data_IF_111783403166
#
_entry.id   IF_111783403166
#
_cell.length_a   1.000
_cell.length_b   1.000
_cell.length_c   1.000
_cell.angle_alpha   90.00
_cell.angle_beta   90.00
_cell.angle_gamma   90.00
#
_symmetry.space_group_name_H-M   'P 1'
#
loop_
_entity.id
_entity.type
_entity.pdbx_description
1 polymer ?
#
# COMPACT_ATOMS: atom_id res chain seq x y z
N UNK A 1 -2.41 -21.46 7.80
CA UNK A 1 -3.32 -20.70 8.71
C UNK A 1 -4.52 -20.67 6.60
N UNK A 2 -5.79 -20.97 7.32
CA UNK A 2 -6.44 -21.43 6.37
C UNK A 2 -7.42 -20.17 5.94
N UNK A 3 -7.62 -19.26 4.97
CA UNK A 3 -8.39 -18.31 5.13
C UNK A 3 -9.88 -19.39 4.34
N UNK A 4 -11.07 -19.47 5.12
CA UNK A 4 -11.69 -19.47 4.39
C UNK A 4 -13.00 -18.54 4.40
N UNK A 5 -13.52 -18.96 2.95
CA UNK A 5 -14.32 -18.38 2.06
C UNK A 5 -15.52 -18.62 2.11
N UNK A 6 -16.33 -17.58 3.14
CA UNK A 6 -18.08 -18.07 3.12
C UNK A 6 -18.95 -17.46 2.77
N UNK A 7 -18.48 -16.09 2.05
CA UNK A 7 -19.71 -15.97 1.64
C UNK A 7 -19.14 -15.04 0.67
N UNK A 8 -19.96 -14.66 -1.04
CA UNK A 8 -19.73 -13.87 -1.72
C UNK A 8 -20.64 -13.04 -2.08
N UNK A 9 -20.48 -11.56 -2.53
CA UNK A 9 -21.01 -10.49 -2.97
C UNK A 9 -21.06 -9.95 -4.50
N UNK A 10 -21.95 -9.62 -4.81
CA UNK A 10 -21.92 -8.44 -5.97
C UNK A 10 -21.30 -7.22 -5.69
N UNK A 11 -20.23 -6.55 -6.26
CA UNK A 11 -19.84 -5.73 -6.13
C UNK A 11 -20.09 -4.36 -7.42
N UNK A 12 -20.78 -3.40 -7.27
CA UNK A 12 -20.35 -2.71 -8.66
C UNK A 12 -19.05 -1.52 -8.22
N UNK A 13 -18.22 -1.05 -8.75
CA UNK A 13 -17.37 -0.02 -9.05
C UNK A 13 -17.06 0.64 -10.08
N UNK A 14 -16.28 1.49 -9.96
CA UNK A 14 -16.14 2.54 -11.02
C UNK A 14 -14.22 2.47 -11.02
N UNK A 15 -14.05 2.50 -12.06
CA UNK A 15 -12.27 3.14 -12.32
C UNK A 15 -12.36 4.28 -12.81
N UNK A 16 -11.31 5.33 -12.48
CA UNK A 16 -12.11 6.67 -12.95
C UNK A 16 -13.32 6.94 -13.48
N UNK A 17 -13.82 7.97 -14.13
CA UNK A 17 -14.80 8.28 -14.81
C UNK A 17 -15.76 7.52 -15.61
N UNK A 18 -15.18 6.67 -16.17
CA UNK A 18 -15.49 6.15 -17.65
C UNK A 18 -16.06 4.97 -17.77
N UNK A 19 -15.14 4.10 -16.75
CA UNK A 19 -15.42 2.43 -16.34
C UNK A 19 -15.99 2.42 -15.01
N UNK A 20 -16.87 1.50 -15.62
CA UNK A 20 -18.27 0.44 -14.30
C UNK A 20 -18.49 -0.32 -14.41
N UNK A 21 -18.05 -1.45 -13.64
CA UNK A 21 -18.08 -2.60 -13.62
C UNK A 21 -19.00 -3.59 -12.32
N UNK A 22 -19.61 -4.31 -12.77
CA UNK A 22 -19.89 -5.13 -11.87
C UNK A 22 -19.86 -6.93 -11.96
N UNK A 23 -18.61 -6.92 -10.86
CA UNK A 23 -18.44 -8.59 -10.53
C UNK A 23 -18.69 -9.29 -9.24
N UNK A 24 -18.09 -10.64 -8.82
CA UNK A 24 -18.83 -11.51 -8.19
C UNK A 24 -17.62 -11.65 -7.83
N UNK A 25 -17.37 -11.08 -6.08
CA UNK A 25 -15.93 -11.05 -5.36
C UNK A 25 -16.52 -12.32 -4.21
N UNK A 26 -15.41 -12.92 -3.63
CA UNK A 26 -14.94 -13.85 -2.60
C UNK A 26 -15.13 -12.41 -1.25
N UNK A 27 -15.84 -12.81 -0.32
CA UNK A 27 -15.90 -11.67 0.88
C UNK A 27 -14.72 -12.40 1.58
N UNK A 28 -13.74 -11.52 2.23
CA UNK A 28 -12.34 -12.26 3.31
C UNK A 28 -12.82 -11.04 4.54
N UNK A 29 -12.90 -11.41 5.57
CA UNK A 29 -12.82 -10.44 6.81
C UNK A 29 -10.92 -10.41 6.88
N UNK A 30 -11.17 -8.84 6.66
CA UNK A 30 -9.74 -8.06 6.64
C UNK A 30 -9.87 -6.31 7.17
N UNK A 31 -8.90 -6.21 7.57
CA UNK A 31 -8.71 -4.65 8.61
C UNK A 31 -9.22 -3.99 7.52
N UNK A 32 -8.72 -4.08 6.34
CA UNK A 32 -8.80 -3.12 5.06
C UNK A 32 -9.80 -3.49 4.11
N UNK A 33 -10.95 -2.29 3.53
CA UNK A 33 -11.13 -2.29 2.41
C UNK A 33 -11.01 -2.08 1.44
N UNK A 34 -10.28 -3.27 0.80
CA UNK A 34 -9.97 -3.34 -0.79
C UNK A 34 -10.69 -4.38 -1.81
N UNK A 35 -10.62 -3.81 -2.99
CA UNK A 35 -10.68 -5.08 -4.34
C UNK A 35 -9.77 -5.70 -4.92
N UNK A 36 -9.57 -6.49 -4.68
CA UNK A 36 -8.60 -7.35 -5.57
C UNK A 36 -8.97 -8.13 -7.15
N UNK A 37 -8.51 -7.44 -8.05
CA UNK A 37 -8.42 -7.67 -9.12
C UNK A 37 -7.80 -8.60 -9.55
N UNK A 38 -8.12 -9.84 -9.35
CA UNK A 38 -7.71 -11.16 -10.03
C UNK A 38 -7.53 -11.55 -11.23
N UNK A 39 -6.93 -12.65 -11.50
CA UNK A 39 -6.74 -13.23 -13.31
C UNK A 39 -8.07 -13.78 -13.72
N UNK A 40 -9.30 -14.01 -13.14
CA UNK A 40 -10.80 -13.91 -13.75
C UNK A 40 -10.88 -12.64 -14.79
N UNK A 41 -11.00 -11.51 -13.64
CA UNK A 41 -11.31 -10.17 -13.87
C UNK A 41 -10.10 -9.89 -14.68
N UNK A 42 -9.20 -10.16 -14.96
CA UNK A 42 -8.54 -9.72 -16.22
C UNK A 42 -8.59 -10.44 -17.31
N UNK A 43 -8.68 -11.89 -17.19
CA UNK A 43 -9.22 -12.33 -18.39
C UNK A 43 -10.68 -11.70 -19.15
N UNK A 44 -11.47 -11.64 -18.16
CA UNK A 44 -12.66 -11.30 -18.79
C UNK A 44 -13.07 -10.03 -19.16
N UNK A 45 -11.82 -8.85 -19.08
CA UNK A 45 -11.60 -7.97 -19.97
C UNK A 45 -10.91 -7.59 -20.77
N UNK A 46 -9.91 -8.78 -21.36
CA UNK A 46 -9.46 -9.05 -21.99
C UNK A 46 -7.91 -7.75 -21.70
N UNK A 47 -7.74 -7.59 -20.11
CA UNK A 47 -6.30 -6.55 -19.80
C UNK A 47 -5.19 -7.18 -20.14
N UNK A 48 -4.12 -6.46 -20.71
CA UNK A 48 -3.18 -6.66 -21.15
C UNK A 48 -1.98 -5.71 -20.01
N UNK A 49 -0.86 -6.91 -18.80
CA UNK A 49 -0.33 -6.41 -18.61
C UNK A 49 1.07 -5.84 -18.79
N UNK A 50 1.17 -5.09 -18.49
CA UNK A 50 2.79 -4.17 -19.04
C UNK A 50 3.57 -4.15 -17.32
N UNK A 51 4.11 -5.66 -17.78
CA UNK A 51 5.61 -5.58 -16.48
C UNK A 51 6.44 -4.67 -16.36
N UNK A 52 6.77 -3.81 -17.50
CA UNK A 52 8.22 -2.90 -17.53
C UNK A 52 7.31 -2.21 -16.91
N UNK A 53 6.23 -1.35 -17.18
CA UNK A 53 5.73 -0.16 -16.63
C UNK A 53 4.66 -0.31 -15.15
N UNK A 54 4.34 -1.53 -14.97
CA UNK A 54 3.65 -2.29 -14.05
C UNK A 54 2.40 -1.55 -14.31
N UNK A 55 1.97 -1.27 -15.82
CA UNK A 55 0.46 -0.91 -16.06
C UNK A 55 -0.20 -1.82 -16.67
N UNK A 56 -1.87 -1.57 -16.75
CA UNK A 56 -2.93 -2.42 -17.13
C UNK A 56 -3.49 -2.05 -17.86
N UNK A 57 -3.66 -2.48 -19.25
CA UNK A 57 -4.43 -1.39 -20.35
C UNK A 57 -5.67 -2.79 -21.04
N UNK A 58 -6.80 -2.23 -20.98
CA UNK A 58 -7.65 -2.87 -21.66
C UNK A 58 -8.63 -2.08 -22.24
N UNK A 59 -9.91 -2.35 -23.09
CA UNK A 59 -10.60 -1.86 -23.75
C UNK A 59 -12.14 -1.86 -23.21
N UNK A 60 -12.71 -0.38 -23.24
CA UNK A 60 -14.01 -0.35 -23.15
C UNK A 60 -14.77 0.38 -23.71
N UNK A 61 -15.77 0.05 -24.34
CA UNK A 61 -16.72 1.04 -25.08
C UNK A 61 -15.89 1.81 -26.11
N UNK A 62 -15.32 1.24 -27.00
CA UNK A 62 -13.88 1.54 -28.04
C UNK A 62 -13.00 2.28 -27.42
N UNK A 63 -13.28 2.62 -26.22
CA UNK A 63 -11.81 3.66 -25.18
C UNK A 63 -10.88 2.10 -24.91
N UNK A 64 -9.51 3.00 -25.00
CA UNK A 64 -8.22 2.02 -24.73
C UNK A 64 -7.79 2.72 -23.16
N UNK A 65 -8.47 2.03 -22.17
CA UNK A 65 -8.16 2.82 -20.90
C UNK A 65 -7.12 1.71 -19.99
N UNK A 66 -6.23 3.11 -19.64
CA UNK A 66 -4.36 2.53 -18.97
C UNK A 66 -4.77 2.48 -17.24
N UNK A 67 -4.99 1.91 -17.04
CA UNK A 67 -4.26 1.91 -15.55
C UNK A 67 -2.47 1.89 -14.80
N UNK A 68 -2.68 2.98 -14.37
CA UNK A 68 -0.83 3.09 -13.60
C UNK A 68 -0.96 2.67 -12.33
N UNK A 69 0.71 2.27 -12.28
CA UNK A 69 0.93 2.44 -10.48
C UNK A 69 0.16 3.67 -10.23
N UNK A 70 -0.26 3.78 -8.34
CA UNK A 70 -0.30 4.95 -7.83
C UNK A 70 1.00 5.33 -7.43
N UNK A 71 1.82 5.75 -8.01
CA UNK A 71 2.96 6.65 -7.13
C UNK A 71 2.18 6.95 -5.87
N UNK A 72 2.83 6.84 -4.87
CA UNK A 72 2.41 7.06 -3.64
C UNK A 72 3.41 8.75 -3.25
N UNK A 73 2.97 10.00 -3.83
CA UNK A 73 3.33 11.34 -4.10
C UNK A 73 2.93 12.51 -4.92
N UNK A 74 1.16 12.19 -5.09
CA UNK A 74 0.68 13.04 -6.11
C UNK A 74 -0.29 13.45 -5.26
N UNK A 75 -0.10 14.41 -4.66
CA UNK A 75 -1.93 15.32 -4.33
C UNK A 75 -3.06 15.09 -5.16
N UNK A 76 -3.92 14.00 -4.78
CA UNK A 76 -5.51 14.18 -5.12
C UNK A 76 -6.32 14.83 -4.32
N UNK A 77 -6.82 15.96 -4.41
CA UNK A 77 -7.69 16.46 -3.79
C UNK A 77 -9.25 16.04 -3.43
N UNK A 78 -9.23 14.82 -2.43
CA UNK A 78 -10.43 14.20 -1.98
C UNK A 78 -10.50 15.01 -0.96
N UNK A 79 -12.13 15.89 -1.05
CA UNK A 79 -13.05 16.09 -0.25
C UNK A 79 -13.68 15.29 0.47
N UNK A 80 -13.51 14.91 1.40
CA UNK A 80 -13.61 14.14 2.63
C UNK A 80 -14.00 14.95 4.09
N UNK A 81 -15.46 15.15 4.56
CA UNK A 81 -15.26 15.53 5.68
C UNK A 81 -14.44 14.27 6.87
N UNK A 82 -13.66 14.60 7.32
CA UNK A 82 -12.43 13.57 8.05
C UNK A 82 -11.56 14.43 8.72
N UNK A 83 -11.42 14.01 10.53
CA UNK A 83 -10.90 15.25 11.38
C UNK A 83 -10.01 15.85 10.60
N UNK A 84 -9.92 17.21 10.54
CA UNK A 84 -8.93 17.88 9.77
C UNK A 84 -8.06 18.02 10.65
N UNK A 85 -6.63 17.08 10.82
CA UNK A 85 -5.60 17.58 11.14
C UNK A 85 -5.07 19.08 10.92
N UNK A 86 -5.06 19.83 11.14
CA UNK A 86 -4.17 21.29 10.74
C UNK A 86 -2.93 21.31 11.07
N UNK A 87 -2.14 21.36 10.21
CA UNK A 87 -0.46 21.64 10.59
C UNK A 87 -0.17 23.21 10.64
N UNK A 88 0.10 23.24 11.67
CA UNK A 88 0.35 24.53 12.00
C UNK A 88 1.78 24.47 12.06
N UNK A 89 2.20 26.37 12.05
CA UNK A 89 3.51 26.33 12.60
C UNK A 89 3.97 26.52 13.71
N UNK A 90 5.37 26.40 14.01
CA UNK A 90 5.71 26.27 15.47
C UNK A 90 5.44 27.80 16.33
N UNK A 91 5.30 29.05 15.37
CA UNK A 91 5.55 30.26 15.26
C UNK A 91 4.21 30.86 15.82
N UNK A 92 2.97 30.06 14.78
CA UNK A 92 1.58 30.46 15.06
C UNK A 92 1.38 29.71 16.60
N UNK A 93 1.65 28.68 16.93
CA UNK A 93 1.18 28.10 17.95
C UNK A 93 1.69 29.18 18.99
N UNK A 94 2.97 29.55 19.48
CA UNK A 94 3.67 30.46 20.21
C UNK A 94 3.26 31.94 20.09
N UNK A 95 2.78 32.34 18.77
CA UNK A 95 1.83 33.60 19.25
C UNK A 95 0.38 33.45 19.59
N UNK A 96 -0.30 32.45 19.68
CA UNK A 96 -1.32 32.06 20.28
C UNK A 96 -1.46 31.68 21.60
N UNK A 97 -0.44 31.07 21.65
CA UNK A 97 -0.58 31.00 23.39
C UNK A 97 0.08 32.29 24.03
N UNK A 98 -0.13 33.40 23.70
CA UNK A 98 0.44 34.73 23.80
C UNK A 98 -0.91 35.45 24.80
N UNK A 99 -1.88 34.55 24.02
CA UNK A 99 -3.28 35.01 24.63
C UNK A 99 -4.22 34.45 25.16
N UNK A 100 -3.73 33.15 25.54
CA UNK A 100 -4.04 31.66 26.15
C UNK A 100 -3.09 31.75 27.49
N UNK A 101 -3.82 31.53 28.94
CA UNK A 101 -3.26 31.45 30.27
C UNK A 101 -2.32 30.03 30.59
N UNK A 102 -3.43 29.01 29.86
CA UNK A 102 -2.62 27.61 29.69
C UNK A 102 -2.68 27.04 28.37
N UNK A 103 -2.07 26.08 27.99
CA UNK A 103 -2.11 25.31 26.65
C UNK A 103 -1.51 23.95 27.09
N UNK A 104 -2.61 23.10 27.02
CA UNK A 104 -2.07 21.63 26.48
C UNK A 104 -1.73 21.05 26.06
N UNK A 105 -1.09 20.17 25.62
CA UNK A 105 -0.24 19.42 24.36
C UNK A 105 -0.39 18.13 24.58
N UNK A 106 -0.77 17.15 23.75
CA UNK A 106 -0.61 15.54 24.05
C UNK A 106 0.46 15.46 23.02
N UNK A 107 1.47 14.88 23.61
CA UNK A 107 2.59 14.50 22.70
C UNK A 107 2.64 12.80 22.63
N UNK A 108 2.59 12.20 21.77
CA UNK A 108 2.64 10.78 21.48
C UNK A 108 4.35 10.59 21.15
N UNK A 109 4.73 10.38 22.13
CA UNK A 109 6.29 9.76 21.67
C UNK A 109 6.15 7.76 21.29
N UNK A 110 6.87 8.06 20.36
CA UNK A 110 7.33 6.42 20.32
C UNK A 110 8.13 5.82 21.24
N UNK A 111 7.42 4.43 21.80
CA UNK A 111 8.04 4.19 22.84
C UNK A 111 9.07 3.05 22.35
N UNK A 112 10.30 3.74 21.45
CA UNK A 112 11.39 3.08 21.32
C UNK A 112 12.00 1.81 22.40
N UNK A 113 11.49 1.08 23.23
CA UNK A 113 11.92 0.21 23.73
C UNK A 113 13.19 -0.42 22.75
N UNK A 114 14.68 0.04 22.67
CA UNK A 114 15.52 -0.37 22.08
C UNK A 114 16.45 -0.42 23.26
N UNK A 115 16.21 -1.17 24.22
CA UNK A 115 17.42 -1.72 25.31
C UNK A 115 17.82 -3.09 24.65
N UNK A 116 17.69 -3.49 24.10
CA UNK A 116 18.23 -4.91 23.68
C UNK A 116 19.68 -4.34 22.73
N UNK A 117 20.30 -3.96 23.03
CA UNK A 117 22.08 -5.02 22.86
C UNK A 117 21.63 -6.61 22.76
N UNK A 118 20.61 -7.17 22.63
CA UNK A 118 20.44 -8.09 22.03
C UNK A 118 21.76 -8.62 20.61
N UNK A 119 22.80 -8.97 20.92
CA UNK A 119 23.50 -9.40 19.85
C UNK A 119 23.13 -10.37 19.22
N UNK A 120 23.38 -9.74 17.99
CA UNK A 120 22.48 -11.16 16.82
C UNK A 120 22.70 -12.57 17.33
N UNK A 121 21.96 -13.53 17.28
CA UNK A 121 22.24 -14.91 17.61
C UNK A 121 23.65 -14.77 17.05
N UNK A 122 24.75 -15.78 17.54
CA UNK A 122 25.84 -16.56 16.40
C UNK A 122 25.24 -17.49 15.43
N UNK A 123 24.52 -17.93 15.26
CA UNK A 123 24.09 -18.77 14.08
C UNK A 123 23.26 -17.70 12.87
N UNK A 124 22.91 -16.73 13.35
CA UNK A 124 21.73 -15.47 12.78
C UNK A 124 23.50 -14.92 12.21
N UNK A 125 24.45 -14.42 12.56
CA UNK A 125 25.74 -13.96 12.30
C UNK A 125 26.69 -15.00 11.61
N UNK A 126 26.97 -15.60 11.59
CA UNK A 126 27.35 -16.85 10.38
C UNK A 126 26.56 -17.10 9.34
N UNK A 127 25.04 -17.11 9.64
CA UNK A 127 24.63 -17.10 8.10
C UNK A 127 24.64 -15.79 6.96
N UNK A 128 24.42 -14.64 7.59
CA UNK A 128 24.71 -13.42 7.16
C UNK A 128 26.30 -13.19 7.00
N UNK A 129 27.12 -14.13 6.92
CA UNK A 129 28.71 -14.08 6.83
C UNK A 129 28.72 -14.39 5.26
N UNK A 130 27.85 -15.76 5.20
CA UNK A 130 27.46 -16.66 3.60
C UNK A 130 27.22 -15.89 2.90
N UNK A 131 26.63 -14.65 3.33
CA UNK A 131 25.59 -13.81 2.10
C UNK A 131 26.22 -12.43 1.98
N UNK A 132 27.24 -11.91 1.89
CA UNK A 132 27.24 -10.72 2.35
C UNK A 132 26.67 -10.17 1.03
N UNK A 133 26.49 -10.51 -0.39
CA UNK A 133 25.69 -9.47 -1.34
C UNK A 133 24.00 -9.58 -1.20
N UNK A 134 23.70 -10.26 -0.50
CA UNK A 134 21.99 -10.26 -0.27
C UNK A 134 21.79 -8.65 0.46
N UNK A 135 21.93 -7.87 0.73
CA UNK A 135 21.83 -6.92 1.25
C UNK A 135 22.91 -5.54 1.17
N UNK A 136 22.00 -4.40 0.52
CA UNK A 136 22.83 -3.13 0.76
C UNK A 136 23.79 -2.76 1.64
N UNK A 137 25.00 -2.15 1.36
CA UNK A 137 25.95 -1.80 2.57
C UNK A 137 25.16 -0.69 3.64
N UNK A 138 24.38 -0.18 3.32
CA UNK A 138 23.74 0.48 3.83
C UNK A 138 21.90 0.79 3.58
N UNK A 139 21.10 0.59 4.97
CA UNK A 139 19.76 0.07 4.48
C UNK A 139 19.37 1.56 4.56
N UNK A 140 18.80 1.87 3.29
CA UNK A 140 17.48 2.96 3.17
C UNK A 140 16.53 3.11 4.38
N UNK A 141 16.67 4.37 4.90
CA UNK A 141 15.35 4.85 5.56
C UNK A 141 14.23 4.48 4.71
N UNK A 142 13.53 3.54 3.75
CA UNK A 142 12.43 3.32 2.77
C UNK A 142 12.46 1.49 2.98
N UNK A 143 11.30 1.31 3.43
CA UNK A 143 11.10 -0.27 3.44
C UNK A 143 11.30 -0.57 1.36
N UNK A 144 11.49 -1.83 1.34
CA UNK A 144 11.76 -2.20 -0.47
C UNK A 144 10.22 -2.68 -0.27
N UNK A 145 9.94 -2.24 -1.69
CA UNK A 145 8.73 -2.23 -2.16
C UNK A 145 8.21 -3.94 -2.24
N UNK A 146 6.82 -3.81 -1.66
CA UNK A 146 6.26 -5.37 -1.28
C UNK A 146 6.44 -6.13 -2.86
N UNK A 147 6.94 -7.48 -2.43
CA UNK A 147 7.52 -8.35 -3.50
C UNK A 147 6.08 -9.40 -3.57
N UNK A 148 5.35 -9.36 -3.92
CA UNK A 148 4.74 -11.08 -4.23
C UNK A 148 5.39 -11.80 -4.75
N UNK A 149 5.18 -12.95 -4.04
CA UNK A 149 5.95 -14.17 -4.29
C UNK A 149 5.22 -14.95 -5.68
N UNK A 150 5.40 -14.86 -6.81
CA UNK A 150 4.90 -15.91 -7.93
C UNK A 150 5.51 -16.94 -7.96
N UNK A 151 4.70 -17.81 -7.66
CA UNK A 151 5.08 -19.62 -7.88
C UNK A 151 4.57 -19.94 -9.23
N UNK A 152 5.72 -20.04 -10.17
CA UNK A 152 5.41 -20.78 -11.35
C UNK A 152 5.18 -19.99 -12.64
N UNK A 153 5.54 -19.87 -13.77
CA UNK A 153 5.24 -19.18 -15.02
C UNK A 153 6.01 -20.32 -15.68
N UNK A 154 4.89 -21.03 -16.19
CA UNK A 154 5.42 -21.97 -17.50
C UNK A 154 5.31 -21.06 -18.61
N UNK A 155 6.22 -21.34 -19.42
CA UNK A 155 6.42 -20.74 -20.80
C UNK A 155 6.55 -21.69 -21.61
N UNK A 156 5.62 -21.67 -22.73
CA UNK A 156 5.37 -22.65 -23.95
C UNK A 156 6.07 -21.54 -25.12
N UNK A 157 6.85 -22.22 -25.89
CA UNK A 157 7.27 -21.32 -26.97
C UNK A 157 6.35 -21.14 -28.49
#
# INVERSE_FOLDING_TARGET
MDILVSDMCRVTFSIGKQYICEVLCDVLDMDVCHIILGRPWQYDVGAMYDGRSNSYSFEWKGRRLKLLPQLTGGNDPQKSNVATLNLISGSAIVQASKEISVLFALVVKEASHCNNKEGTHPEVQQLLKQFPGIGPDTLPAILPPLRALQHQVDLIP
#
